data_IF_014630394171
#
_entry.id   IF_014630394171
#
_cell.length_a   1.000
_cell.length_b   1.000
_cell.length_c   1.000
_cell.angle_alpha   90.00
_cell.angle_beta   90.00
_cell.angle_gamma   90.00
#
_symmetry.space_group_name_H-M   'P 1'
#
loop_
_entity.id
_entity.type
_entity.pdbx_description
1 polymer ?
#
# COMPACT_ATOMS: atom_id res chain seq x y z
N UNK A 1 65.15 12.74 -19.64
CA UNK A 1 63.82 13.42 -20.64
C UNK A 1 63.02 12.16 -19.80
N UNK A 2 62.25 13.14 -18.87
CA UNK A 2 60.91 13.32 -19.27
C UNK A 2 59.95 12.77 -19.97
N UNK A 3 59.48 11.36 -19.50
CA UNK A 3 57.95 11.72 -19.96
C UNK A 3 57.17 10.68 -19.47
N UNK A 4 56.54 11.49 -17.86
CA UNK A 4 55.41 11.18 -17.30
C UNK A 4 54.07 11.22 -17.82
N UNK A 5 53.37 10.45 -18.26
CA UNK A 5 51.79 10.58 -18.28
C UNK A 5 51.04 9.49 -17.99
N UNK A 6 50.90 9.05 -16.65
CA UNK A 6 49.47 9.66 -15.80
C UNK A 6 48.41 9.53 -17.48
N UNK A 7 48.08 8.58 -17.72
CA UNK A 7 46.43 8.47 -18.49
C UNK A 7 45.83 8.37 -17.39
N UNK A 8 44.89 9.49 -17.05
CA UNK A 8 43.70 9.95 -16.37
C UNK A 8 42.73 9.24 -16.21
N UNK A 9 42.63 8.89 -15.25
CA UNK A 9 41.37 8.30 -14.83
C UNK A 9 39.78 8.83 -14.88
N UNK A 10 39.79 8.33 -16.40
CA UNK A 10 37.68 8.90 -16.23
C UNK A 10 37.23 8.03 -15.35
N UNK A 11 37.11 8.95 -14.33
CA UNK A 11 35.72 9.63 -14.07
C UNK A 11 34.45 9.29 -15.21
N UNK A 12 34.02 8.23 -15.12
CA UNK A 12 32.91 7.61 -14.73
C UNK A 12 32.29 7.66 -13.63
N UNK A 13 32.63 8.62 -12.69
CA UNK A 13 31.65 8.77 -11.57
C UNK A 13 30.14 8.30 -12.12
N UNK A 14 29.72 6.68 -11.63
CA UNK A 14 28.75 6.85 -12.36
C UNK A 14 28.04 6.86 -10.36
N UNK A 15 27.98 8.54 -10.56
CA UNK A 15 27.24 9.08 -9.89
C UNK A 15 25.67 8.52 -10.62
N UNK A 16 25.42 7.01 -10.75
CA UNK A 16 23.84 6.78 -10.78
C UNK A 16 23.04 6.98 -9.54
N UNK A 17 22.78 8.63 -9.56
CA UNK A 17 21.11 8.98 -9.26
C UNK A 17 20.49 7.46 -8.89
N UNK A 18 20.61 6.85 -7.97
CA UNK A 18 19.94 5.22 -7.74
C UNK A 18 18.45 6.10 -7.34
N UNK A 19 18.04 6.33 -8.38
CA UNK A 19 16.61 7.02 -8.35
C UNK A 19 15.79 6.08 -6.72
N UNK A 20 15.66 6.17 -5.61
CA UNK A 20 14.80 5.33 -4.36
C UNK A 20 13.95 4.88 -4.98
N UNK A 21 13.89 3.87 -5.69
CA UNK A 21 12.37 3.27 -6.50
C UNK A 21 11.58 3.01 -5.34
N UNK A 22 10.56 4.37 -5.36
CA UNK A 22 9.14 4.10 -4.36
C UNK A 22 8.96 2.87 -4.01
N UNK A 23 8.48 2.14 -3.09
CA UNK A 23 8.21 1.24 -2.71
C UNK A 23 6.58 1.29 -3.31
N UNK A 24 6.10 -0.61 -3.91
CA UNK A 24 4.73 -0.67 -4.32
C UNK A 24 3.83 -0.55 -3.05
N UNK A 25 3.51 0.26 -2.46
CA UNK A 25 2.61 -0.19 -1.16
C UNK A 25 1.53 -0.83 -1.51
N UNK A 26 0.51 -1.24 -2.27
CA UNK A 26 -0.49 -1.90 -2.40
C UNK A 26 -0.03 -2.89 -2.40
N UNK A 27 1.26 -3.63 -3.39
CA UNK A 27 1.86 -4.80 -3.52
C UNK A 27 2.01 -5.65 -1.92
N UNK A 28 2.54 -4.40 -1.06
CA UNK A 28 3.60 -4.69 0.14
C UNK A 28 2.25 -5.32 0.63
N UNK A 29 1.37 -4.15 1.09
CA UNK A 29 -0.10 -4.11 2.02
C UNK A 29 -0.91 -5.94 1.99
N UNK A 30 -0.87 -5.84 0.18
CA UNK A 30 -1.15 -7.14 -0.02
C UNK A 30 -0.72 -8.24 0.48
N UNK A 31 0.70 -8.11 -0.22
CA UNK A 31 1.72 -9.54 0.38
C UNK A 31 1.58 -9.99 1.88
N UNK A 32 1.75 -8.55 2.61
CA UNK A 32 1.55 -8.65 3.80
C UNK A 32 0.01 -9.43 4.86
N UNK A 33 -0.90 -9.09 4.06
CA UNK A 33 -2.23 -9.45 3.93
C UNK A 33 -2.13 -10.58 3.65
N UNK A 34 -2.02 -11.22 2.77
CA UNK A 34 -1.67 -12.69 1.90
C UNK A 34 -0.80 -13.55 3.18
N UNK A 35 0.35 -13.42 3.45
CA UNK A 35 0.85 -14.40 3.77
C UNK A 35 1.44 -14.14 5.58
N UNK A 36 0.64 -13.08 6.84
CA UNK A 36 0.76 -12.73 7.59
C UNK A 36 -0.71 -12.60 8.78
N UNK A 37 -1.50 -11.13 7.77
CA UNK A 37 -2.72 -11.59 8.10
C UNK A 37 -3.94 -12.51 8.32
N UNK A 38 -3.36 -13.28 7.18
CA UNK A 38 -4.97 -14.33 6.43
C UNK A 38 -4.14 -15.37 7.54
N UNK A 39 -3.17 -15.35 7.61
CA UNK A 39 -2.70 -16.82 8.51
C UNK A 39 -3.32 -17.07 9.91
N UNK A 40 -3.01 -15.45 10.35
CA UNK A 40 -3.51 -15.61 11.78
C UNK A 40 -4.96 -14.91 11.90
N UNK A 41 -5.67 -14.90 10.83
CA UNK A 41 -6.97 -14.49 11.10
C UNK A 41 -7.52 -14.88 9.39
N UNK A 42 -7.81 -16.30 9.60
CA UNK A 42 -8.12 -16.57 8.21
C UNK A 42 -9.84 -16.28 8.73
N UNK A 43 -10.12 -16.69 6.75
CA UNK A 43 -11.48 -15.99 6.69
C UNK A 43 -11.69 -17.29 5.74
N UNK A 44 -13.52 -17.47 5.53
CA UNK A 44 -14.09 -18.63 5.24
C UNK A 44 -14.21 -18.37 3.86
N UNK A 45 -14.48 -17.24 3.30
CA UNK A 45 -14.78 -16.61 1.80
C UNK A 45 -13.21 -16.23 0.85
N UNK A 46 -13.70 -17.05 0.03
CA UNK A 46 -12.71 -16.51 -1.36
C UNK A 46 -12.65 -14.79 -1.14
N UNK A 47 -11.80 -14.13 -1.31
CA UNK A 47 -11.61 -12.91 -1.40
C UNK A 47 -11.16 -12.13 -2.70
N UNK A 48 -12.26 -11.25 -2.97
CA UNK A 48 -11.48 -10.58 -4.34
C UNK A 48 -11.00 -9.36 -4.02
N UNK A 49 -9.88 -9.42 -5.68
CA UNK A 49 -8.99 -8.76 -5.50
C UNK A 49 -9.32 -7.80 -7.23
N UNK A 50 -8.86 -6.68 -7.11
CA UNK A 50 -8.84 -6.01 -8.43
C UNK A 50 -7.37 -6.60 -9.07
N UNK A 51 -7.26 -6.33 -10.81
CA UNK A 51 -6.16 -6.29 -11.29
C UNK A 51 -5.26 -5.13 -11.54
N UNK A 52 -6.28 -3.67 -11.20
CA UNK A 52 -5.76 -2.78 -11.02
C UNK A 52 -5.01 -2.10 -9.80
N UNK A 53 -4.08 -1.10 -9.35
CA UNK A 53 -4.13 -0.77 -8.35
C UNK A 53 -4.90 0.32 -7.84
N UNK A 54 -5.18 0.95 -8.71
CA UNK A 54 -6.08 2.42 -8.69
C UNK A 54 -7.98 1.87 -8.32
N UNK A 55 -8.24 0.54 -8.52
CA UNK A 55 -9.64 -0.30 -8.73
C UNK A 55 -9.81 -0.71 -7.11
N UNK A 56 -8.19 -0.43 -6.19
CA UNK A 56 -8.09 -0.85 -4.97
C UNK A 56 -9.02 0.34 -3.50
N UNK A 57 -8.86 1.33 -4.41
CA UNK A 57 -8.62 2.65 -3.57
C UNK A 57 -10.08 2.99 -3.25
N UNK A 58 -9.99 3.71 -2.02
CA UNK A 58 -11.30 4.06 -1.56
C UNK A 58 -11.91 5.23 -2.37
N UNK A 59 -12.68 5.41 -3.10
CA UNK A 59 -13.41 6.65 -3.55
C UNK A 59 -14.38 8.06 -2.75
N UNK A 60 -14.23 7.82 -1.34
CA UNK A 60 -14.98 8.13 -0.90
C UNK A 60 -14.98 8.64 0.95
N UNK A 61 -13.78 8.32 1.13
CA UNK A 61 -13.66 7.79 2.80
C UNK A 61 -12.91 8.88 2.89
N UNK A 62 -12.50 9.48 4.01
CA UNK A 62 -11.84 10.65 4.62
C UNK A 62 -10.57 9.42 5.63
N UNK A 63 -9.47 9.57 4.87
CA UNK A 63 -8.30 8.64 5.75
C UNK A 63 -8.34 8.85 7.16
N UNK A 64 -8.09 7.89 7.86
CA UNK A 64 -7.66 7.96 9.22
C UNK A 64 -7.24 7.07 9.62
N UNK A 65 -5.86 7.22 10.26
CA UNK A 65 -5.36 5.88 11.35
C UNK A 65 -5.50 6.21 12.60
N UNK A 66 -6.14 4.87 12.92
CA UNK A 66 -6.60 4.65 14.53
C UNK A 66 -5.51 4.33 15.31
N UNK A 67 -5.70 5.05 16.56
CA UNK A 67 -5.08 5.07 17.66
C UNK A 67 -4.65 3.78 18.11
N UNK A 68 -4.96 2.72 17.95
CA UNK A 68 -4.22 1.02 18.19
C UNK A 68 -2.78 1.14 17.11
N UNK A 69 -2.66 1.86 16.12
CA UNK A 69 -1.35 1.85 15.41
C UNK A 69 0.12 3.21 16.08
N UNK A 70 -0.91 4.12 16.75
CA UNK A 70 0.45 5.10 16.76
C UNK A 70 -0.12 5.76 18.09
N UNK A 71 -0.50 5.47 18.81
CA UNK A 71 -1.63 5.87 20.47
C UNK A 71 -2.52 7.17 20.18
N UNK A 72 -2.25 7.57 19.25
CA UNK A 72 -2.99 8.67 18.57
C UNK A 72 -4.02 8.58 17.34
N UNK A 73 -4.89 9.06 17.54
CA UNK A 73 -6.18 9.26 15.93
C UNK A 73 -5.58 10.43 15.39
N UNK A 74 -4.75 9.70 14.42
CA UNK A 74 -4.57 11.09 12.89
C UNK A 74 -5.02 10.77 11.70
N UNK A 75 -5.45 11.86 11.64
CA UNK A 75 -6.33 12.61 10.26
C UNK A 75 -6.16 12.68 8.98
N UNK A 76 -6.66 12.74 7.86
CA UNK A 76 -6.08 13.38 6.66
C UNK A 76 -6.32 14.91 7.09
N UNK A 77 -5.46 15.83 5.97
CA UNK A 77 -5.80 17.91 6.33
C UNK A 77 -4.88 17.78 7.20
N UNK A 78 -5.03 17.15 8.01
CA UNK A 78 -4.89 17.64 9.98
C UNK A 78 -3.46 17.45 9.69
N UNK A 79 -3.18 16.04 10.58
CA UNK A 79 -1.53 15.29 10.41
C UNK A 79 -1.44 14.91 9.54
N UNK A 80 -2.36 14.30 8.58
CA UNK A 80 -1.58 12.87 7.28
C UNK A 80 -1.94 13.93 5.99
N UNK A 81 -0.84 13.46 4.66
CA UNK A 81 -1.16 13.62 3.40
C UNK A 81 -1.11 12.77 2.72
N UNK A 82 -1.46 12.25 1.25
CA UNK A 82 -1.07 11.36 0.45
C UNK A 82 0.69 11.84 0.20
N UNK A 83 1.30 11.18 -0.11
CA UNK A 83 2.42 10.84 -0.63
C UNK A 83 2.17 11.23 -2.39
N UNK A 84 1.81 12.75 -2.57
CA UNK A 84 1.93 13.03 -3.71
C UNK A 84 2.33 12.28 -4.65
N UNK A 85 3.97 12.14 -5.00
CA UNK A 85 4.47 11.80 -6.20
C UNK A 85 4.72 10.55 -7.11
N UNK A 86 4.11 9.94 -5.11
CA UNK A 86 3.21 8.48 -5.41
C UNK A 86 1.80 8.44 -5.83
N UNK A 87 1.05 9.09 -5.87
CA UNK A 87 -0.22 9.27 -6.32
C UNK A 87 -0.19 10.07 -8.13
N UNK A 88 0.93 10.64 -8.22
CA UNK A 88 1.24 10.89 -9.80
C UNK A 88 1.61 10.32 -10.40
N UNK A 89 2.54 8.95 -9.92
CA UNK A 89 3.05 7.65 -10.48
C UNK A 89 2.20 6.91 -10.91
N UNK A 90 1.25 6.83 -10.24
CA UNK A 90 -0.03 5.98 -10.25
C UNK A 90 -1.03 6.27 -11.20
N UNK A 91 -1.07 7.82 -12.04
CA UNK A 91 -1.88 8.20 -12.62
C UNK A 91 -1.16 7.80 -14.22
N UNK A 92 -0.07 7.10 -14.58
CA UNK A 92 0.86 6.99 -15.54
C UNK A 92 0.35 5.31 -16.10
N UNK A 93 0.07 5.19 -16.90
CA UNK A 93 -0.08 3.86 -17.30
C UNK A 93 0.80 2.95 -17.44
N UNK A 94 1.89 3.24 -17.60
CA UNK A 94 3.15 2.31 -17.73
C UNK A 94 4.14 2.50 -16.72
N UNK A 95 3.48 2.61 -15.28
CA UNK A 95 4.17 3.08 -14.10
C UNK A 95 4.04 1.70 -13.39
N UNK A 96 5.04 1.00 -13.33
CA UNK A 96 5.38 -0.33 -12.41
C UNK A 96 4.03 -0.72 -11.47
N UNK A 97 3.71 0.11 -10.86
CA UNK A 97 2.92 0.10 -9.81
C UNK A 97 1.40 0.05 -10.09
N UNK A 98 1.19 0.51 -11.54
CA UNK A 98 -0.36 0.34 -12.43
C UNK A 98 -1.06 -0.96 -12.07
N UNK A 99 -0.02 -2.07 -12.32
CA UNK A 99 -1.11 -3.65 -12.12
C UNK A 99 -0.05 -4.36 -10.74
N UNK A 100 -1.03 -4.97 -10.20
CA UNK A 100 -0.69 -6.40 -8.88
C UNK A 100 0.28 -7.18 -9.53
N UNK A 101 1.28 -8.08 -8.99
CA UNK A 101 1.82 -8.92 -9.44
C UNK A 101 0.99 -9.95 -8.48
N UNK A 102 0.21 -11.47 -9.57
CA UNK A 102 -0.12 -12.23 -8.61
C UNK A 102 0.44 -13.89 -9.25
N UNK A 103 1.61 -14.18 -9.54
CA UNK A 103 2.13 -15.04 -10.77
C UNK A 103 1.86 -16.21 -9.28
N UNK A 104 2.02 -15.98 -8.34
CA UNK A 104 1.91 -17.12 -7.18
C UNK A 104 0.72 -17.08 -6.46
N UNK A 105 -0.20 -16.39 -6.68
CA UNK A 105 -1.81 -16.55 -6.02
C UNK A 105 -2.42 -17.48 -5.78
N UNK A 106 -2.76 -18.16 -4.24
CA UNK A 106 -3.43 -18.97 -4.41
C UNK A 106 -4.86 -18.76 -5.01
N UNK A 107 -5.51 -19.50 -5.75
CA UNK A 107 -6.48 -19.43 -6.83
C UNK A 107 -8.14 -19.74 -5.78
N UNK A 108 -7.79 -21.01 -4.86
CA UNK A 108 -8.86 -21.20 -3.99
C UNK A 108 -8.83 -19.72 -3.05
N UNK A 109 -8.05 -19.33 -2.27
CA UNK A 109 -8.60 -18.39 -1.33
C UNK A 109 -8.67 -17.03 -2.07
N UNK A 110 -8.41 -16.77 -3.27
CA UNK A 110 -8.17 -15.44 -4.27
C UNK A 110 -8.96 -15.22 -5.44
N UNK A 111 -10.24 -14.64 -5.88
CA UNK A 111 -10.54 -14.24 -7.07
C UNK A 111 -10.03 -12.81 -7.70
N UNK A 112 -9.22 -12.72 -8.62
CA UNK A 112 -9.22 -11.34 -9.30
C UNK A 112 -10.79 -11.02 -10.20
N UNK A 113 -11.59 -9.91 -9.52
CA UNK A 113 -12.55 -8.93 -10.69
C UNK A 113 -11.99 -7.93 -11.63
N UNK A 114 -12.36 -7.63 -12.29
CA UNK A 114 -12.71 -6.55 -13.36
C UNK A 114 -13.59 -5.68 -12.02
N UNK A 115 -12.81 -4.75 -11.85
CA UNK A 115 -13.75 -3.47 -11.15
C UNK A 115 -15.16 -2.73 -11.90
N UNK A 116 -15.90 -3.22 -11.50
CA UNK A 116 -17.10 -2.58 -11.57
C UNK A 116 -17.79 -1.47 -10.52
N UNK A 117 -18.18 -0.41 -10.72
CA UNK A 117 -18.82 0.72 -10.05
C UNK A 117 -19.74 0.01 -8.46
N UNK A 118 -20.20 -1.08 -8.78
CA UNK A 118 -20.79 -1.47 -7.91
C UNK A 118 -20.02 -2.84 -7.06
N UNK A 119 -19.48 -3.26 -7.89
CA UNK A 119 -18.68 -4.55 -7.56
C UNK A 119 -18.15 -5.63 -6.04
N UNK A 120 -18.58 -4.54 -4.93
CA UNK A 120 -18.42 -5.33 -4.23
C UNK A 120 -17.27 -5.99 -3.65
N UNK A 121 -16.12 -5.08 -4.24
CA UNK A 121 -14.52 -6.00 -3.81
C UNK A 121 -14.47 -6.04 -2.33
N UNK A 122 -14.45 -7.54 -1.80
CA UNK A 122 -14.34 -7.61 -0.38
C UNK A 122 -13.00 -6.88 -0.40
N UNK A 123 -11.49 -6.77 -0.80
CA UNK A 123 -10.55 -5.94 -0.31
C UNK A 123 -10.11 -4.76 -1.19
N UNK A 124 -10.09 -4.14 0.24
CA UNK A 124 -9.56 -2.50 -0.46
C UNK A 124 -8.39 -2.00 0.25
N UNK A 125 -7.28 -1.16 -0.36
CA UNK A 125 -6.12 -0.93 -0.28
C UNK A 125 -5.81 1.09 -0.02
N UNK A 126 -5.63 1.57 0.41
CA UNK A 126 -5.20 1.96 0.60
C UNK A 126 -4.13 2.69 -0.26
N UNK A 127 -4.14 4.15 -0.88
CA UNK A 127 -2.51 5.29 -1.10
C UNK A 127 -1.85 4.85 -0.18
N UNK A 128 -0.93 5.54 0.24
CA UNK A 128 0.22 5.32 0.95
C UNK A 128 -0.07 7.11 1.75
N UNK A 129 -0.22 7.58 2.69
CA UNK A 129 -0.77 8.23 3.49
C UNK A 129 1.17 8.56 4.50
N UNK A 130 1.84 9.74 4.83
CA UNK A 130 2.55 9.99 5.80
C UNK A 130 2.04 11.41 6.54
N UNK A 131 2.98 11.58 8.12
CA UNK A 131 2.48 12.63 8.69
C UNK A 131 3.31 13.78 7.72
N UNK A 132 3.04 15.08 7.73
CA UNK A 132 3.28 16.16 6.68
C UNK A 132 4.94 16.35 6.96
N UNK A 133 5.50 15.88 8.34
CA UNK A 133 6.48 16.27 9.12
C UNK A 133 7.56 15.00 8.80
N UNK A 134 7.34 13.90 8.47
CA UNK A 134 7.62 13.10 8.16
C UNK A 134 7.71 11.67 7.07
N UNK A 135 8.55 11.92 5.91
CA UNK A 135 8.69 10.90 4.82
C UNK A 135 9.35 9.89 4.97
N UNK A 136 9.29 9.12 6.03
CA UNK A 136 10.28 8.01 5.98
C UNK A 136 9.05 6.95 6.25
N UNK A 137 8.30 7.33 7.18
CA UNK A 137 6.63 6.58 7.39
C UNK A 137 5.31 6.58 6.66
N UNK A 138 5.18 5.32 5.82
CA UNK A 138 4.02 5.78 5.70
C UNK A 138 2.62 5.10 6.26
N UNK A 139 1.55 5.03 6.43
CA UNK A 139 0.37 4.56 6.58
C UNK A 139 -0.59 4.08 5.61
N UNK A 140 -0.55 2.65 5.43
CA UNK A 140 -1.65 2.33 4.37
C UNK A 140 -2.98 1.49 5.20
N UNK A 141 -4.14 1.39 5.07
CA UNK A 141 -5.19 0.90 5.27
C UNK A 141 -5.17 -0.46 4.50
N UNK A 142 -5.79 -1.47 4.86
CA UNK A 142 -6.63 -2.71 4.34
C UNK A 142 -7.51 -2.56 4.67
N UNK A 143 -9.01 -2.49 3.99
CA UNK A 143 -10.26 -3.22 4.53
C UNK A 143 -10.76 -3.60 3.65
N UNK A 144 -11.01 -5.03 4.57
CA UNK A 144 -12.19 -6.48 4.60
C UNK A 144 -13.34 -5.91 4.48
N UNK A 145 -14.42 -5.83 3.65
CA UNK A 145 -15.36 -6.07 3.88
C UNK A 145 -16.08 -7.21 3.60
N UNK A 146 -17.14 -7.60 4.50
CA UNK A 146 -17.72 -8.83 4.91
C UNK A 146 -19.57 -9.30 5.43
N UNK A 147 -20.40 -8.95 4.55
CA UNK A 147 -21.39 -8.68 4.61
C UNK A 147 -22.04 -7.60 5.98
N UNK A 148 -22.27 -7.46 7.16
CA UNK A 148 -22.05 -6.57 7.69
C UNK A 148 -20.90 -6.12 8.44
N UNK A 149 -19.38 -6.89 8.23
CA UNK A 149 -18.87 -6.70 9.43
C UNK A 149 -17.24 -6.36 8.10
N UNK A 150 -16.81 -5.23 8.94
CA UNK A 150 -15.37 -4.29 8.03
C UNK A 150 -14.81 -4.56 9.14
N UNK A 151 -13.24 -4.75 8.76
CA UNK A 151 -12.15 -5.39 9.09
C UNK A 151 -11.58 -4.18 8.49
N UNK A 152 -10.71 -3.72 9.58
CA UNK A 152 -9.04 -2.50 9.08
C UNK A 152 -8.39 -2.85 9.54
N UNK A 153 -6.71 -3.22 8.57
CA UNK A 153 -5.47 -3.68 8.86
C UNK A 153 -5.21 -1.89 8.96
N UNK A 154 -4.64 -1.96 9.68
CA UNK A 154 -3.63 -0.35 9.76
C UNK A 154 -2.30 -0.23 9.54
N UNK A 155 -1.47 -0.42 8.54
CA UNK A 155 -0.23 -1.12 8.38
C UNK A 155 0.95 0.64 8.91
N UNK A 156 1.89 0.74 9.47
CA UNK A 156 2.90 1.25 9.22
C UNK A 156 4.23 0.96 8.63
N UNK A 157 4.58 1.17 7.40
CA UNK A 157 5.81 0.91 6.17
C UNK A 157 6.22 1.91 6.39
N UNK A 158 7.85 1.73 6.32
CA UNK A 158 9.09 2.65 6.17
C UNK A 158 8.99 2.90 4.60
N UNK A 159 9.84 3.58 4.18
CA UNK A 159 10.36 4.01 2.69
C UNK A 159 11.63 3.12 2.23
N UNK A 160 11.32 1.47 3.22
CA UNK A 160 12.19 0.83 2.44
C UNK A 160 11.18 -0.64 2.08
N UNK A 161 9.79 -0.06 2.14
CA UNK A 161 8.80 -1.11 2.52
C UNK A 161 8.74 -2.58 3.39
N UNK A 162 9.51 -1.92 4.42
CA UNK A 162 9.03 -2.60 5.24
C UNK A 162 7.98 -2.59 6.49
N UNK A 163 6.83 -3.44 6.61
CA UNK A 163 5.89 -3.16 7.55
C UNK A 163 6.14 -3.87 8.98
N UNK A 164 6.48 -2.48 9.51
CA UNK A 164 7.57 -2.24 11.19
C UNK A 164 6.22 -2.21 12.48
N UNK A 165 5.04 -1.99 11.96
CA UNK A 165 3.59 -1.76 13.29
C UNK A 165 3.00 -2.01 12.25
N UNK A 166 1.65 -2.60 13.04
CA UNK A 166 0.23 -3.11 12.50
C UNK A 166 -0.55 -3.14 13.30
N UNK A 167 -1.94 -2.64 13.64
CA UNK A 167 -3.14 -3.08 14.35
C UNK A 167 -4.13 -3.59 13.68
N UNK A 168 -5.15 -3.98 14.05
CA UNK A 168 -6.52 -4.41 13.37
C UNK A 168 -7.78 -3.94 14.39
N UNK A 169 -8.88 -3.49 13.57
CA UNK A 169 -10.06 -3.22 13.93
C UNK A 169 -11.33 -3.62 13.46
N UNK A 170 -12.34 -4.03 14.09
CA UNK A 170 -13.16 -4.45 13.02
C UNK A 170 -14.12 -4.03 13.75
N UNK A 171 -15.56 -3.49 13.00
CA UNK A 171 -16.67 -3.32 13.02
C UNK A 171 -17.81 -3.74 12.54
N UNK A 172 -18.95 -3.76 12.85
CA UNK A 172 -20.32 -4.11 12.79
C UNK A 172 -21.39 -3.21 12.44
N UNK A 173 -21.88 -3.11 11.23
CA UNK A 173 -23.02 -2.54 10.47
C UNK A 173 -24.21 -2.59 10.96
N UNK A 174 -25.14 -2.21 12.31
CA UNK A 174 -26.02 -2.51 12.53
C UNK A 174 -27.01 -1.42 12.20
N UNK A 175 -28.11 -2.19 11.66
CA UNK A 175 -29.04 -1.58 10.81
C UNK A 175 -30.53 -1.60 11.90
N UNK A 176 -30.66 -0.38 12.56
CA UNK A 176 -32.15 -0.49 13.25
C UNK A 176 -33.26 0.11 12.51
N UNK A 177 -34.20 -0.81 12.72
CA UNK A 177 -35.54 -0.64 12.29
C UNK A 177 -36.52 0.02 12.82
#
# INVERSE_FOLDING_TARGET
MKKIAITISILSFNFGFGQVEIPFFEQIAFDFYKYSLLTKFPVEKRIKIPKYTTDFHFSSYKFQVNECLTGELLTEGKELEIFGIYALEQMDFDSPTHVMNYENLDKKQFRIKKSKSNSGLNLRISQPYHKKDDFENFYVIISENYKRKNIRYYLLIDKKGNVNNWCRKESELIIIH
#
